data_IF_380475008015
#
_entry.id   IF_380475008015
#
_cell.length_a   1.000
_cell.length_b   1.000
_cell.length_c   1.000
_cell.angle_alpha   90.00
_cell.angle_beta   90.00
_cell.angle_gamma   90.00
#
_symmetry.space_group_name_H-M   'P 1'
#
loop_
_entity.id
_entity.type
_entity.pdbx_description
1 polymer ?
#
# COMPACT_ATOMS: atom_id res chain seq x y z
N UNK A 1 12.21 2.66 -17.63
CA UNK A 1 11.23 3.02 -16.30
C UNK A 1 11.32 4.60 -16.80
N UNK A 2 9.98 5.01 -16.37
CA UNK A 2 9.55 6.11 -16.18
C UNK A 2 10.23 7.28 -14.92
N UNK A 3 10.32 8.34 -14.56
CA UNK A 3 10.61 9.00 -12.85
C UNK A 3 9.47 7.99 -12.00
N UNK A 4 10.45 7.80 -10.66
CA UNK A 4 9.91 6.59 -9.62
C UNK A 4 9.23 8.34 -8.71
N UNK A 5 8.00 8.36 -7.65
CA UNK A 5 7.80 9.08 -6.95
C UNK A 5 7.87 8.71 -5.18
N UNK A 6 8.46 9.23 -4.59
CA UNK A 6 8.36 8.76 -3.46
C UNK A 6 7.64 9.68 -2.57
N UNK A 7 6.64 9.62 -1.90
CA UNK A 7 5.70 10.93 -1.39
C UNK A 7 5.28 10.18 -0.06
N UNK A 8 4.98 10.96 0.75
CA UNK A 8 4.45 10.59 2.53
C UNK A 8 5.85 10.02 3.08
N UNK A 9 6.82 10.41 2.97
CA UNK A 9 8.13 10.12 3.47
C UNK A 9 8.44 11.03 4.99
N UNK A 10 9.37 9.90 6.39
CA UNK A 10 9.66 11.13 6.84
C UNK A 10 11.49 11.37 6.19
N UNK A 11 11.19 13.02 6.96
CA UNK A 11 12.14 13.91 6.61
C UNK A 11 13.51 13.40 6.62
N UNK A 12 13.60 12.79 7.43
CA UNK A 12 15.30 11.45 7.47
C UNK A 12 15.33 10.48 6.74
N UNK A 13 14.11 10.41 5.85
CA UNK A 13 14.27 9.55 4.89
C UNK A 13 14.47 10.19 3.31
N UNK A 14 14.42 11.44 3.22
CA UNK A 14 14.01 11.87 2.07
C UNK A 14 15.44 11.66 1.31
N UNK A 15 16.55 12.18 1.90
CA UNK A 15 17.83 12.06 1.66
C UNK A 15 18.00 10.62 0.37
N UNK A 16 17.80 9.47 1.38
CA UNK A 16 18.14 8.26 0.51
C UNK A 16 17.51 7.98 -0.72
N UNK A 17 16.08 8.61 -0.31
CA UNK A 17 15.28 7.74 -1.30
C UNK A 17 15.60 9.17 -2.68
N UNK A 18 16.36 10.29 -2.79
CA UNK A 18 16.67 10.71 -3.47
C UNK A 18 17.03 10.74 -4.71
N UNK A 19 17.78 9.48 -4.89
CA UNK A 19 18.97 8.85 -5.88
C UNK A 19 17.56 8.24 -6.11
N UNK A 20 16.11 7.19 -6.02
CA UNK A 20 15.80 6.61 -6.43
C UNK A 20 14.85 7.35 -7.15
N UNK A 21 14.33 8.55 -6.94
CA UNK A 21 13.12 9.32 -7.58
C UNK A 21 13.06 10.63 -6.93
N UNK A 22 11.79 11.53 -7.22
CA UNK A 22 11.42 13.07 -6.82
C UNK A 22 10.90 12.04 -5.61
N UNK A 23 11.37 13.02 -4.58
CA UNK A 23 10.79 12.79 -3.62
C UNK A 23 9.76 13.99 -2.35
N UNK A 24 8.60 13.44 -2.32
CA UNK A 24 8.03 14.83 -1.68
C UNK A 24 7.80 14.48 -0.34
N UNK A 25 8.07 15.38 0.84
CA UNK A 25 7.35 15.49 2.00
C UNK A 25 6.20 15.77 2.09
N UNK A 26 4.81 15.30 2.24
CA UNK A 26 3.89 16.21 2.29
C UNK A 26 2.81 14.99 2.46
N UNK A 27 1.63 15.08 3.08
CA UNK A 27 0.64 14.36 3.41
C UNK A 27 0.13 13.88 2.51
N UNK A 28 0.05 12.65 2.16
CA UNK A 28 -0.66 11.76 0.78
C UNK A 28 -2.31 12.25 -0.04
N UNK A 29 -2.87 12.33 1.69
CA UNK A 29 -4.43 12.69 1.45
C UNK A 29 -5.00 13.82 1.05
N UNK A 30 -3.84 14.84 1.60
CA UNK A 30 -3.96 16.74 1.63
C UNK A 30 -3.44 17.15 0.71
N UNK A 31 -2.42 16.80 0.16
CA UNK A 31 -1.53 17.01 -1.08
C UNK A 31 -2.34 17.61 -1.91
N UNK A 32 -1.89 18.62 -2.76
CA UNK A 32 -2.21 19.18 -4.26
C UNK A 32 -1.80 18.80 -5.13
N UNK A 33 -2.72 17.95 -6.08
CA UNK A 33 -2.16 17.88 -7.31
C UNK A 33 -1.31 16.51 -7.32
N UNK A 34 -1.59 14.96 -6.66
CA UNK A 34 -0.32 13.73 -6.93
C UNK A 34 0.11 13.72 -8.04
N UNK A 35 0.99 13.50 -8.51
CA UNK A 35 1.53 13.16 -9.78
C UNK A 35 0.91 11.58 -10.29
N UNK A 36 0.27 12.10 -11.40
CA UNK A 36 -0.22 10.60 -12.51
C UNK A 36 0.95 9.69 -12.29
N UNK A 37 0.70 8.50 -11.99
CA UNK A 37 1.55 7.41 -12.02
C UNK A 37 0.90 6.25 -12.26
N UNK A 38 1.46 5.21 -13.40
CA UNK A 38 1.04 3.85 -14.00
C UNK A 38 0.98 2.99 -12.93
N UNK A 39 1.11 2.82 -11.20
CA UNK A 39 1.01 2.17 -10.67
C UNK A 39 1.49 2.64 -8.97
N UNK A 40 0.64 2.17 -8.09
CA UNK A 40 0.81 3.06 -6.73
C UNK A 40 1.34 1.90 -5.63
N UNK A 41 2.37 1.72 -4.94
CA UNK A 41 2.78 0.60 -4.01
C UNK A 41 2.92 1.57 -2.70
N UNK A 42 2.25 1.38 -1.57
CA UNK A 42 2.11 2.08 -0.67
C UNK A 42 1.90 1.24 0.89
N UNK A 43 2.56 1.46 2.31
CA UNK A 43 1.92 0.61 3.53
C UNK A 43 1.62 1.76 4.33
N UNK A 44 -0.37 2.38 3.86
CA UNK A 44 -0.85 3.64 4.83
C UNK A 44 -1.28 2.56 5.75
N UNK A 45 -1.21 3.85 6.81
CA UNK A 45 -2.09 3.11 8.12
C UNK A 45 -3.28 2.65 8.23
N UNK A 46 -3.37 1.98 9.06
CA UNK A 46 -4.38 0.88 8.71
C UNK A 46 -5.63 1.53 8.86
N UNK A 47 -5.87 2.50 9.33
CA UNK A 47 -7.09 3.68 9.69
C UNK A 47 -7.58 4.15 8.18
N UNK A 48 -6.87 4.52 7.49
CA UNK A 48 -6.83 5.62 6.37
C UNK A 48 -6.75 4.55 4.60
N UNK A 49 -6.45 2.85 5.42
CA UNK A 49 -6.19 2.81 3.97
C UNK A 49 -7.06 2.42 3.04
N UNK A 50 -8.44 2.97 3.02
CA UNK A 50 -9.81 2.70 1.99
C UNK A 50 -9.23 4.27 1.34
N UNK A 51 -9.14 5.17 2.37
CA UNK A 51 -8.84 7.14 1.93
C UNK A 51 -7.93 6.98 1.00
N UNK A 52 -7.04 6.18 0.85
CA UNK A 52 -5.56 6.05 -0.01
C UNK A 52 -5.68 5.38 -1.03
N UNK A 53 -6.75 4.39 -1.31
CA UNK A 53 -7.19 3.34 -2.46
C UNK A 53 -8.22 4.74 -3.07
N UNK A 54 -9.23 5.08 -2.73
CA UNK A 54 -10.10 6.01 -3.11
C UNK A 54 -9.58 7.46 -3.50
N UNK A 55 -8.28 7.96 -2.90
CA UNK A 55 -7.65 9.20 -4.03
C UNK A 55 -6.47 8.37 -4.82
N UNK A 56 -6.13 7.47 -4.62
CA UNK A 56 -5.22 6.63 -6.19
C UNK A 56 -5.87 6.22 -7.04
N UNK A 57 -6.95 6.25 -7.09
CA UNK A 57 -7.95 5.75 -8.15
C UNK A 57 -7.89 7.24 -8.74
N UNK A 58 -7.60 8.47 -8.13
CA UNK A 58 -7.99 9.79 -9.36
C UNK A 58 -6.93 9.87 -10.08
N UNK A 59 -5.61 9.05 -9.90
CA UNK A 59 -4.65 10.17 -10.64
C UNK A 59 -3.73 8.55 -11.04
N UNK A 60 -3.63 7.77 -10.45
CA UNK A 60 -3.38 6.46 -10.81
C UNK A 60 -3.96 5.35 -11.98
N UNK A 61 -3.21 5.16 -13.04
CA UNK A 61 -3.97 4.48 -14.03
C UNK A 61 -3.81 2.98 -13.87
N UNK A 62 -3.23 2.04 -13.21
CA UNK A 62 -3.00 1.19 -13.06
C UNK A 62 -2.72 0.45 -11.60
N UNK A 63 -2.56 -0.56 -11.40
CA UNK A 63 -2.36 -1.41 -10.07
C UNK A 63 -2.36 -0.14 -8.63
N UNK A 64 -3.37 -0.63 -7.85
CA UNK A 64 -3.00 0.33 -6.43
C UNK A 64 -2.95 -1.10 -5.78
N UNK A 65 -1.43 -1.09 -5.40
CA UNK A 65 -1.10 -1.76 -4.12
C UNK A 65 -0.55 -1.71 -2.43
N UNK A 66 -1.68 -2.01 -1.92
CA UNK A 66 -1.11 -1.43 -0.18
C UNK A 66 -0.87 -2.85 -0.01
N UNK A 67 0.07 -2.30 1.42
CA UNK A 67 0.53 -3.41 2.46
C UNK A 67 -0.90 -3.49 3.97
N UNK A 68 -1.34 -4.90 4.37
CA UNK A 68 -2.23 -4.07 5.08
C UNK A 68 -2.14 -6.02 6.22
N UNK A 69 -2.67 -5.91 7.45
CA UNK A 69 -2.70 -7.19 7.85
C UNK A 69 -3.88 -7.88 7.55
N UNK A 70 -3.72 -8.96 7.92
CA UNK A 70 -5.07 -10.06 7.24
C UNK A 70 -6.48 -9.71 7.56
N UNK A 71 -6.60 -9.07 9.09
CA UNK A 71 -7.68 -8.70 9.62
C UNK A 71 -7.83 -7.47 9.46
N UNK A 72 -7.20 -6.70 8.50
CA UNK A 72 -7.84 -5.30 8.05
C UNK A 72 -9.28 -5.98 7.10
N UNK A 73 -9.10 -6.86 6.16
CA UNK A 73 -10.81 -6.91 5.44
C UNK A 73 -11.25 -7.48 5.81
N UNK A 74 -11.60 -7.96 7.21
CA UNK A 74 -12.33 -8.78 7.98
C UNK A 74 -13.86 -7.71 8.77
N UNK A 75 -13.03 -6.66 8.49
CA UNK A 75 -14.67 -5.50 9.02
C UNK A 75 -15.64 -5.67 8.54
N UNK A 76 -16.74 -5.33 9.28
CA UNK A 76 -17.94 -5.07 7.98
C UNK A 76 -17.86 -4.60 7.01
N UNK A 77 -17.67 -2.56 7.70
CA UNK A 77 -17.73 -1.77 6.94
C UNK A 77 -16.70 -2.20 5.23
N UNK A 78 -15.60 -2.66 5.70
CA UNK A 78 -14.08 -2.66 4.70
C UNK A 78 -14.76 -3.46 3.77
N UNK A 79 -15.53 -5.11 4.20
CA UNK A 79 -15.43 -6.43 3.52
C UNK A 79 -16.51 -6.13 2.79
N UNK A 80 -17.54 -4.77 2.67
CA UNK A 80 -18.82 -4.11 2.11
C UNK A 80 -18.09 -3.71 1.07
N UNK A 81 -17.18 -2.86 1.15
CA UNK A 81 -16.73 -1.91 0.21
C UNK A 81 -15.33 -2.84 -0.61
N UNK A 82 -14.85 -3.91 -0.33
CA UNK A 82 -13.68 -4.42 -0.78
C UNK A 82 -14.65 -5.32 -1.96
N UNK A 83 -15.74 -5.52 -2.37
CA UNK A 83 -16.90 -5.96 -3.10
C UNK A 83 -16.51 -5.08 -4.72
N UNK A 84 -16.48 -3.67 -4.08
CA UNK A 84 -17.14 -3.03 -5.36
C UNK A 84 -15.52 -2.17 -5.77
N UNK A 85 -14.61 -2.34 -4.92
CA UNK A 85 -13.47 -1.23 -4.57
C UNK A 85 -12.66 -2.02 -6.01
N UNK A 86 -13.10 -2.89 -6.77
CA UNK A 86 -11.98 -3.61 -7.87
C UNK A 86 -10.84 -4.10 -7.41
N UNK A 87 -10.73 -4.54 -5.91
CA UNK A 87 -9.95 -5.54 -5.17
C UNK A 87 -9.80 -7.10 -6.15
N UNK A 88 -8.43 -6.68 -7.12
CA UNK A 88 -8.54 -8.47 -7.88
C UNK A 88 -7.63 -9.10 -7.70
N UNK A 89 -6.18 -9.10 -6.07
CA UNK A 89 -5.80 -10.04 -5.77
C UNK A 89 -5.53 -9.37 -4.41
N UNK A 90 -5.11 -10.72 -3.05
CA UNK A 90 -4.75 -10.80 -1.96
C UNK A 90 -3.98 -11.79 -1.95
N UNK A 91 -2.32 -11.20 -2.03
CA UNK A 91 -1.14 -12.01 -2.01
C UNK A 91 -0.37 -11.91 -0.49
N UNK A 92 -0.92 -12.95 0.36
CA UNK A 92 -0.30 -12.76 1.61
C UNK A 92 1.26 -13.36 1.73
N UNK A 93 1.91 -12.81 2.53
CA UNK A 93 3.54 -12.61 2.96
C UNK A 93 3.70 -13.96 4.01
N UNK A 94 3.95 -15.10 3.47
CA UNK A 94 4.12 -16.35 4.49
C UNK A 94 5.56 -15.78 5.14
N UNK A 95 6.52 -14.94 5.01
CA UNK A 95 7.38 -14.47 5.43
C UNK A 95 7.25 -12.90 6.24
N UNK A 96 7.17 -12.96 7.48
CA UNK A 96 6.29 -11.51 8.17
C UNK A 96 7.52 -10.38 7.58
N UNK A 97 7.30 -9.34 7.15
CA UNK A 97 8.13 -8.24 7.28
C UNK A 97 8.72 -7.95 8.75
N UNK A 98 9.93 -7.51 8.35
CA UNK A 98 10.50 -7.23 10.03
C UNK A 98 10.49 -5.48 10.27
N UNK A 99 10.06 -4.84 11.11
CA UNK A 99 10.66 -3.39 10.76
C UNK A 99 10.85 -2.97 12.28
N UNK A 100 12.03 -1.86 11.86
CA UNK A 100 12.58 -1.51 13.14
C UNK A 100 10.86 -0.35 13.47
N UNK A 101 11.03 -0.04 14.98
CA UNK A 101 9.96 0.89 15.10
C UNK A 101 11.24 1.99 16.29
N UNK A 102 10.99 2.90 16.21
CA UNK A 102 11.73 4.36 16.54
C UNK A 102 11.49 4.00 18.34
N UNK A 103 11.85 3.25 18.97
CA UNK A 103 12.33 2.94 20.40
C UNK A 103 13.59 2.63 20.27
N UNK A 104 14.51 2.15 19.29
CA UNK A 104 15.40 1.52 19.60
C UNK A 104 15.40 0.30 19.58
N UNK A 105 14.40 -0.47 20.00
CA UNK A 105 14.28 -1.85 19.93
C UNK A 105 14.01 -2.50 19.07
N UNK A 106 14.31 -3.58 18.24
CA UNK A 106 14.22 -4.61 17.91
C UNK A 106 12.50 -5.07 18.05
N UNK A 107 11.32 -4.80 17.69
CA UNK A 107 10.30 -5.58 18.04
C UNK A 107 10.75 -7.13 17.36
N UNK A 108 10.16 -7.69 19.03
CA UNK A 108 10.71 -9.26 18.46
C UNK A 108 9.02 -10.21 18.16
N UNK A 109 8.93 -10.20 17.02
CA UNK A 109 7.83 -10.49 16.32
C UNK A 109 6.63 -9.27 15.95
N UNK A 110 6.45 -8.55 14.69
CA UNK A 110 5.03 -8.45 14.42
C UNK A 110 4.12 -9.76 14.66
N UNK A 111 3.05 -9.75 15.66
CA UNK A 111 1.87 -10.52 15.51
C UNK A 111 1.18 -10.57 14.76
N UNK A 112 0.92 -9.31 13.73
CA UNK A 112 0.14 -9.96 12.82
C UNK A 112 0.50 -10.68 11.43
N UNK A 113 -0.27 -11.20 10.80
CA UNK A 113 0.14 -11.44 9.33
C UNK A 113 -0.19 -10.61 8.20
N UNK A 114 0.35 -10.49 7.49
CA UNK A 114 0.10 -9.12 6.46
C UNK A 114 -0.24 -9.76 4.85
N UNK A 115 -0.56 -9.17 3.99
CA UNK A 115 -0.79 -9.18 3.37
C UNK A 115 -0.37 -8.20 1.69
N UNK A 116 -0.20 -8.44 0.03
CA UNK A 116 -0.77 -7.09 -0.87
C UNK A 116 -2.23 -7.21 -0.89
N UNK A 117 -2.72 -6.29 -0.70
CA UNK A 117 -4.06 -5.61 -1.40
C UNK A 117 -3.75 -5.29 -2.68
N UNK A 118 -4.14 -6.33 -3.96
CA UNK A 118 -4.16 -5.54 -5.10
C UNK A 118 -4.99 -5.17 -5.99
N UNK A 119 -5.77 -3.51 -6.19
CA UNK A 119 -6.30 -2.91 -6.99
C UNK A 119 -6.57 -2.86 -8.17
N UNK A 120 -7.26 -3.67 -9.44
CA UNK A 120 -6.81 -3.36 -10.65
C UNK A 120 -8.21 -1.87 -11.40
N UNK A 121 -7.62 -1.22 -12.16
CA UNK A 121 -9.03 -0.02 -12.45
C UNK A 121 -9.98 -1.27 -13.26
N UNK A 122 -11.22 -0.74 -13.01
CA UNK A 122 -12.01 -1.69 -13.82
C UNK A 122 -12.25 -3.53 -13.48
N UNK A 123 -11.58 -3.75 -12.69
CA UNK A 123 -11.90 -5.25 -12.11
C UNK A 123 -13.95 -5.23 -11.22
N UNK A 124 -14.46 -6.29 -11.47
CA UNK A 124 -15.91 -6.70 -11.33
C UNK A 124 -15.88 -8.03 -10.94
N UNK A 125 -14.72 -8.68 -11.12
CA UNK A 125 -14.45 -9.98 -10.91
C UNK A 125 -14.11 -10.23 -9.38
N UNK A 126 -14.40 -11.57 -8.50
CA UNK A 126 -13.88 -12.00 -7.57
C UNK A 126 -12.59 -11.74 -6.98
N UNK A 127 -12.39 -11.44 -6.37
CA UNK A 127 -10.77 -11.00 -5.31
C UNK A 127 -10.21 -12.45 -5.86
N UNK A 128 -8.64 -12.74 -6.35
CA UNK A 128 -8.57 -14.17 -6.20
C UNK A 128 -7.58 -13.94 -4.43
N UNK A 129 -6.83 -15.12 -4.25
CA UNK A 129 -5.94 -14.92 -3.29
C UNK A 129 -4.83 -16.07 -3.62
N UNK A 130 -3.88 -14.98 -3.21
CA UNK A 130 -2.33 -15.97 -3.59
C UNK A 130 -1.39 -16.06 -1.89
N UNK A 131 -0.16 -16.90 -2.08
CA UNK A 131 1.27 -16.04 -1.50
C UNK A 131 1.77 -15.74 -2.30
N UNK A 132 2.54 -14.54 -1.60
CA UNK A 132 3.97 -14.35 -2.37
C UNK A 132 5.32 -14.85 -2.30
N UNK A 133 6.16 -15.81 -2.47
CA UNK A 133 6.84 -16.13 -2.78
C UNK A 133 8.06 -15.98 -2.68
N UNK A 134 9.53 -16.41 -2.28
CA UNK A 134 10.84 -15.81 -3.29
C UNK A 134 10.92 -16.59 -4.33
N UNK A 135 10.51 -16.26 -5.40
CA UNK A 135 11.14 -16.79 -6.53
C UNK A 135 10.17 -16.34 -7.77
N UNK A 136 9.05 -15.89 -7.37
CA UNK A 136 8.36 -14.86 -8.46
C UNK A 136 8.90 -13.22 -8.70
#
# INVERSE_FOLDING_TARGET
>A
MGPHWANDIRDEEAAKLADIGQVTVADYLTMDDPPRSDFLITNPPFTRAQEFVERAKMHVSGPICILQSIGWQSTQKRSKWLRTAGLAHVLNLPKRPQWEVDSGDRIKSNVWDYAWFVFLPNHDGRPQMDWLSDGD
#
